data_IF_621327703203
#
_entry.id   IF_621327703203
#
_cell.length_a   1.000
_cell.length_b   1.000
_cell.length_c   1.000
_cell.angle_alpha   90.00
_cell.angle_beta   90.00
_cell.angle_gamma   90.00
#
_symmetry.space_group_name_H-M   'P 1'
#
loop_
_entity.id
_entity.type
_entity.pdbx_description
1 polymer ?
#
# COMPACT_ATOMS: atom_id res chain seq x y z
N UNK A 1 7.03 -9.59 3.24
CA UNK A 1 6.65 -8.25 2.50
C UNK A 1 5.44 -7.18 3.22
N UNK A 2 5.35 -7.63 4.17
CA UNK A 2 4.13 -6.22 5.53
C UNK A 2 4.96 -5.29 5.51
N UNK A 3 5.80 -4.71 5.11
CA UNK A 3 6.31 -3.12 5.19
C UNK A 3 5.36 -2.62 4.09
N UNK A 4 6.02 -3.37 2.63
CA UNK A 4 5.52 -2.38 1.47
C UNK A 4 3.88 -2.17 1.70
N UNK A 5 3.04 -3.27 1.83
CA UNK A 5 1.43 -2.94 1.95
C UNK A 5 1.25 -2.20 3.07
N UNK A 6 1.98 -2.23 3.94
CA UNK A 6 1.41 -1.00 5.70
C UNK A 6 2.22 0.24 4.99
N UNK A 7 3.59 0.30 4.36
CA UNK A 7 3.63 1.80 3.84
C UNK A 7 2.61 2.21 2.94
N UNK A 8 2.23 1.54 1.95
CA UNK A 8 1.30 2.35 0.97
C UNK A 8 -0.09 2.41 1.61
N UNK A 9 -0.86 1.37 2.62
CA UNK A 9 -1.62 1.97 3.75
C UNK A 9 -1.87 3.23 3.99
N UNK A 10 -0.11 3.15 4.74
CA UNK A 10 -0.12 4.86 4.97
C UNK A 10 0.13 5.81 4.43
N UNK A 11 0.49 5.32 2.80
CA UNK A 11 0.02 6.68 1.95
C UNK A 11 -1.29 6.72 1.62
N UNK A 12 -1.78 6.09 1.74
CA UNK A 12 -3.85 6.26 1.82
C UNK A 12 -4.33 7.16 2.69
N UNK A 13 -3.90 7.03 4.08
CA UNK A 13 -4.57 8.01 4.96
C UNK A 13 -3.59 8.96 6.09
N UNK A 14 -2.45 9.59 4.80
CA UNK A 14 -1.71 10.70 5.07
C UNK A 14 -2.31 11.69 4.35
N UNK A 15 -3.58 11.97 4.75
CA UNK A 15 -4.14 13.07 3.99
C UNK A 15 -3.47 14.78 3.82
N UNK A 16 -2.44 14.71 4.30
CA UNK A 16 -1.40 16.16 4.59
C UNK A 16 -0.18 15.94 3.97
N UNK A 17 0.62 17.56 3.56
CA UNK A 17 1.28 18.24 3.10
C UNK A 17 2.42 17.82 2.99
N UNK A 18 2.99 16.58 3.88
CA UNK A 18 4.20 15.94 3.79
C UNK A 18 4.60 15.43 2.71
N UNK A 19 5.95 15.23 2.56
CA UNK A 19 6.39 14.69 0.92
C UNK A 19 6.85 13.02 1.69
N UNK A 20 6.09 12.47 1.43
CA UNK A 20 5.45 10.52 1.85
C UNK A 20 6.78 10.18 0.67
N UNK A 21 7.95 9.85 1.90
CA UNK A 21 8.99 9.09 1.12
C UNK A 21 9.70 8.13 2.22
N UNK A 22 9.41 6.88 1.56
CA UNK A 22 9.74 5.50 2.35
C UNK A 22 11.07 4.84 2.13
N UNK A 23 11.99 4.50 2.34
CA UNK A 23 12.78 3.57 2.22
C UNK A 23 12.92 1.78 2.96
N UNK A 24 13.25 0.97 1.90
CA UNK A 24 13.61 -0.27 2.67
C UNK A 24 14.41 -0.92 1.97
N UNK A 25 15.82 -0.98 2.79
CA UNK A 25 17.07 -1.91 2.03
C UNK A 25 17.13 -3.38 2.28
N UNK A 26 16.92 -4.37 1.93
CA UNK A 26 17.25 -5.50 2.20
C UNK A 26 18.35 -5.94 0.81
N UNK A 27 19.47 -6.20 1.89
CA UNK A 27 21.03 -7.14 1.25
C UNK A 27 21.16 -6.04 0.66
N UNK A 28 21.51 -6.18 -1.10
CA UNK A 28 21.90 -5.10 -1.81
C UNK A 28 21.25 -4.75 -2.35
N UNK A 29 19.39 -4.84 -2.43
CA UNK A 29 19.05 -4.53 -3.14
C UNK A 29 17.78 -3.15 -1.52
N UNK A 30 17.54 -2.07 -2.73
CA UNK A 30 17.19 -0.96 -2.01
C UNK A 30 15.24 -0.26 -2.91
N UNK A 31 14.06 -0.66 -1.94
CA UNK A 31 13.00 -0.14 -2.25
C UNK A 31 12.77 1.25 -1.70
N UNK A 32 12.35 1.86 -2.86
CA UNK A 32 12.04 3.37 -2.30
C UNK A 32 10.40 3.73 -2.68
N UNK A 33 9.60 3.71 -2.09
CA UNK A 33 7.96 4.10 -2.30
C UNK A 33 7.72 5.46 -2.24
N UNK A 34 7.48 6.49 -2.97
CA UNK A 34 7.17 8.06 -2.78
C UNK A 34 6.14 8.51 -3.33
N UNK A 35 5.43 9.45 -2.97
CA UNK A 35 4.09 9.99 -3.45
C UNK A 35 4.98 11.39 -4.36
N UNK A 36 4.09 11.61 -5.58
CA UNK A 36 4.81 12.44 -6.17
C UNK A 36 3.45 12.71 -7.13
N UNK A 37 3.32 14.13 -7.88
CA UNK A 37 2.20 14.84 -8.52
C UNK A 37 2.66 15.68 -9.79
N UNK A 38 1.81 15.36 -10.58
CA UNK A 38 1.83 16.13 -11.80
C UNK A 38 0.22 16.45 -11.94
N UNK A 39 0.54 17.10 -13.48
CA UNK A 39 -0.06 17.02 -14.41
C UNK A 39 -1.68 17.17 -14.25
N UNK A 40 -1.61 14.70 -14.17
CA UNK A 40 -2.59 14.64 -13.97
C UNK A 40 -3.34 14.33 -12.78
N UNK A 41 -2.68 14.50 -11.24
CA UNK A 41 -3.34 14.53 -10.06
C UNK A 41 -1.96 13.63 -9.62
N UNK A 42 -1.89 12.90 -8.43
CA UNK A 42 -0.73 12.38 -7.35
C UNK A 42 -1.27 11.03 -7.97
N UNK A 43 0.19 10.15 -7.75
CA UNK A 43 0.43 9.09 -7.65
C UNK A 43 1.30 8.86 -7.00
N UNK A 44 1.91 7.19 -6.48
CA UNK A 44 2.50 6.63 -6.18
C UNK A 44 3.91 5.87 -6.76
N UNK A 45 4.80 6.23 -6.55
CA UNK A 45 5.90 5.39 -7.18
C UNK A 45 6.33 4.69 -6.37
N UNK A 46 7.08 3.35 -7.17
CA UNK A 46 7.56 2.48 -6.13
C UNK A 46 8.69 1.89 -7.26
N UNK A 47 10.18 2.19 -6.77
CA UNK A 47 11.37 1.92 -7.14
C UNK A 47 12.18 1.23 -6.95
N UNK A 48 12.60 -0.29 -7.19
CA UNK A 48 13.57 -1.07 -7.01
C UNK A 48 14.88 -0.47 -7.30
N UNK A 49 15.90 -0.84 -6.48
CA UNK A 49 17.51 -0.26 -7.14
C UNK A 49 17.77 -1.78 -6.52
N UNK A 50 19.22 -1.85 -7.54
CA UNK A 50 19.98 -2.89 -6.66
C UNK A 50 21.61 -2.42 -7.21
N UNK A 51 22.76 -3.18 -7.00
CA UNK A 51 24.05 -3.06 -7.10
C UNK A 51 24.36 -2.20 -8.05
N UNK A 52 23.63 -2.51 -9.58
CA UNK A 52 24.64 -1.78 -10.50
C UNK A 52 23.22 -0.41 -10.98
N UNK A 53 22.09 -0.85 -10.75
CA UNK A 53 20.86 0.59 -11.39
C UNK A 53 19.39 0.36 -10.73
N UNK A 54 18.41 1.05 -10.99
CA UNK A 54 17.38 0.99 -11.19
C UNK A 54 16.69 -0.03 -11.75
N UNK A 55 15.89 -1.05 -11.21
CA UNK A 55 15.86 -2.74 -11.82
C UNK A 55 14.36 -2.07 -12.48
N UNK A 56 13.53 -1.59 -11.48
CA UNK A 56 11.67 -1.65 -12.17
C UNK A 56 11.48 -0.76 -11.51
N UNK A 57 10.47 -0.09 -11.50
CA UNK A 57 9.14 0.45 -11.05
C UNK A 57 7.94 0.30 -11.25
N UNK A 58 7.29 0.51 -10.48
CA UNK A 58 5.31 0.45 -10.93
C UNK A 58 5.00 1.79 -10.14
N UNK A 59 3.94 2.63 -10.65
CA UNK A 59 3.37 3.75 -10.68
C UNK A 59 1.82 3.39 -10.37
N UNK A 60 1.04 3.84 -9.04
CA UNK A 60 -0.09 3.51 -8.87
C UNK A 60 -0.85 5.31 -8.89
N UNK A 61 -1.31 5.39 -9.51
CA UNK A 61 -2.52 6.84 -9.78
C UNK A 61 -2.99 6.94 -8.32
N UNK A 62 -3.67 8.10 -7.86
CA UNK A 62 -4.15 8.13 -6.33
C UNK A 62 -5.56 7.74 -6.71
N UNK A 63 -6.25 7.92 -7.47
CA UNK A 63 -7.80 7.81 -8.06
C UNK A 63 -8.59 8.99 -6.65
N UNK A 64 -9.60 8.53 -6.82
CA UNK A 64 -10.78 9.83 -5.57
C UNK A 64 -10.29 9.52 -4.42
N UNK A 65 -9.79 10.60 -4.01
CA UNK A 65 -9.33 10.55 -2.10
C UNK A 65 -8.57 9.84 -1.51
N UNK A 66 -7.68 9.12 -2.51
CA UNK A 66 -6.30 7.98 -2.04
C UNK A 66 -7.06 6.35 -2.30
N UNK A 67 -8.23 6.36 -2.81
CA UNK A 67 -9.02 5.17 -2.81
C UNK A 67 -8.02 3.86 -4.30
N UNK A 68 -6.95 4.47 -4.91
CA UNK A 68 -6.26 3.86 -5.81
C UNK A 68 -5.11 2.75 -4.65
N UNK A 69 -4.50 3.97 -3.96
CA UNK A 69 -3.48 3.16 -2.29
C UNK A 69 -4.25 2.36 -1.90
N UNK A 70 -5.16 2.83 -1.57
CA UNK A 70 -6.16 1.62 -0.60
C UNK A 70 -6.37 0.71 -1.37
N UNK A 71 -6.59 0.15 -2.45
CA UNK A 71 -7.13 -0.61 -3.25
C UNK A 71 -5.75 -1.80 -3.11
N UNK A 72 -4.82 -1.09 -3.75
CA UNK A 72 -3.86 -1.37 -4.33
C UNK A 72 -2.84 -2.36 -2.80
N UNK A 73 -2.89 -1.60 -1.53
CA UNK A 73 -2.49 -1.97 -0.64
C UNK A 73 -3.00 -3.76 0.14
N UNK A 74 -4.34 -3.16 -0.01
CA UNK A 74 -5.37 -4.63 0.19
C UNK A 74 -4.59 -5.67 -0.74
N UNK A 75 -4.55 -5.51 -1.92
CA UNK A 75 -4.20 -6.50 -2.91
C UNK A 75 -3.16 -7.00 -2.84
N UNK A 76 -2.57 -6.72 -2.27
CA UNK A 76 -0.74 -6.62 -2.02
C UNK A 76 -0.99 -7.52 -0.71
N UNK A 77 -1.65 -7.24 0.22
CA UNK A 77 -1.99 -8.02 1.83
C UNK A 77 -2.54 -8.86 1.39
N UNK A 78 -3.62 -9.21 0.37
CA UNK A 78 -4.27 -10.82 0.04
C UNK A 78 -3.24 -11.42 -1.09
N UNK A 79 -3.00 -11.22 -1.54
CA UNK A 79 -1.55 -11.84 -2.29
C UNK A 79 -0.39 -12.42 -1.75
N UNK A 80 -0.12 -11.53 -0.67
CA UNK A 80 0.87 -11.79 0.35
C UNK A 80 0.90 -12.94 1.30
N UNK A 81 -0.51 -12.17 1.85
CA UNK A 81 -0.89 -13.18 2.98
C UNK A 81 -2.74 -13.89 2.46
N UNK A 82 -2.70 -14.86 2.15
CA UNK A 82 -4.11 -15.09 1.72
C UNK A 82 -4.92 -16.15 2.93
N UNK A 83 -4.23 -15.85 3.93
CA UNK A 83 -4.68 -17.02 5.03
C UNK A 83 -5.48 -15.70 6.38
N UNK A 84 -4.82 -14.82 6.25
CA UNK A 84 -4.84 -13.91 7.35
C UNK A 84 -6.37 -13.03 6.90
N UNK A 85 -6.51 -13.10 5.64
CA UNK A 85 -7.94 -11.94 5.32
C UNK A 85 -8.99 -13.08 5.38
N UNK A 86 -8.93 -14.42 5.37
CA UNK A 86 -10.49 -14.94 6.01
C UNK A 86 -10.78 -14.95 7.19
N UNK A 87 -9.58 -14.62 7.99
CA UNK A 87 -10.24 -14.75 9.58
C UNK A 87 -10.96 -13.44 9.78
N UNK A 88 -11.03 -12.18 9.29
CA UNK A 88 -11.56 -10.77 9.53
C UNK A 88 -13.24 -11.13 8.68
N UNK A 89 -13.20 -11.37 7.67
CA UNK A 89 -14.47 -12.27 7.09
C UNK A 89 -15.75 -12.97 7.87
N UNK A 90 -15.12 -13.42 8.33
CA UNK A 90 -16.02 -14.42 9.34
C UNK A 90 -16.38 -13.84 10.75
N UNK A 91 -16.21 -11.99 11.52
CA UNK A 91 -16.21 -11.22 12.12
C UNK A 91 -17.44 -10.46 11.50
N UNK A 92 -17.92 -9.98 10.70
CA UNK A 92 -19.33 -9.13 10.17
C UNK A 92 -20.50 -10.03 10.51
N UNK A 93 -20.72 -11.59 10.76
CA UNK A 93 -21.90 -12.31 11.05
C UNK A 93 -22.89 -12.51 12.51
N UNK A 94 -22.06 -11.74 13.39
CA UNK A 94 -22.06 -11.96 14.48
C UNK A 94 -22.34 -10.92 15.15
N UNK A 95 -24.02 -10.19 15.31
CA UNK A 95 -24.95 -9.83 15.79
C UNK A 95 -25.92 -9.36 14.83
N UNK A 96 -27.14 -10.10 15.10
CA UNK A 96 -28.41 -9.93 16.17
C UNK A 96 -28.92 -11.12 16.57
N UNK A 97 -28.89 -11.21 18.06
CA UNK A 97 -30.42 -11.96 17.95
C UNK A 97 -30.56 -11.28 19.61
N UNK A 98 -31.65 -10.41 19.71
CA UNK A 98 -32.21 -9.73 20.68
C UNK A 98 -32.75 -10.61 21.84
N UNK A 99 -32.50 -10.51 22.83
CA UNK A 99 -33.23 -11.00 24.19
C UNK A 99 -34.87 -10.84 23.99
N UNK A 100 -35.50 -11.50 24.14
CA UNK A 100 -37.23 -11.83 24.40
C UNK A 100 -37.66 -12.59 25.69
#
# INVERSE_FOLDING_TARGET
MDWLALVIGLCGTSGGLFEFFRTRRNGNQVMVVQRDQNRYGRYLTMSEYGHDKRHGSIVVPESLKGEGWRKFGALLMEVFYPYSVLGDRNRTHYKIGTSS
#
